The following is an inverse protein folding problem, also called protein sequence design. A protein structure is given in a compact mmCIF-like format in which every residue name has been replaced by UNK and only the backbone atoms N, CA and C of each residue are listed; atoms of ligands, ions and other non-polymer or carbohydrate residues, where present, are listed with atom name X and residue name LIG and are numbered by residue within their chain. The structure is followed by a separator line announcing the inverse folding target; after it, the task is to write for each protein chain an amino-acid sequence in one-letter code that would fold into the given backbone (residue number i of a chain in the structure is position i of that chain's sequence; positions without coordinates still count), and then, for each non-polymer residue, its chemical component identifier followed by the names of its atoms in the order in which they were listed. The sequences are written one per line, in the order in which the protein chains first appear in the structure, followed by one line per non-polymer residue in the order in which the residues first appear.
data_IF_331597461939
#
_entry.id   IF_331597461939
#
_cell.length_a   1.000
_cell.length_b   1.000
_cell.length_c   1.000
_cell.angle_alpha   90.00
_cell.angle_beta   90.00
_cell.angle_gamma   90.00
#
_symmetry.space_group_name_H-M   'P 1'
#
loop_
_entity.id
_entity.type
_entity.pdbx_description
1 polymer ?
#
# COMPACT_ATOMS: atom_id res chain seq x y z
N UNK A 1 3.92 31.47 7.36
CA UNK A 1 2.43 30.35 6.29
C UNK A 1 3.58 28.68 6.87
N UNK A 2 2.93 28.18 7.37
CA UNK A 2 3.93 26.82 7.42
C UNK A 2 3.70 25.77 6.11
N UNK A 3 4.72 25.73 5.89
CA UNK A 3 4.79 25.07 3.91
C UNK A 3 4.35 23.07 4.90
N UNK A 4 3.23 22.82 4.01
CA UNK A 4 2.92 21.62 4.77
C UNK A 4 4.01 20.54 4.38
N UNK A 5 4.54 19.80 5.31
CA UNK A 5 5.39 18.70 5.17
C UNK A 5 5.19 17.75 4.13
N UNK A 6 3.58 17.23 3.75
CA UNK A 6 3.29 16.77 2.78
C UNK A 6 3.46 17.25 1.66
N UNK A 7 3.63 17.74 1.14
CA UNK A 7 3.54 18.60 -0.51
C UNK A 7 5.36 17.98 -1.01
N UNK A 8 5.80 16.89 -0.37
CA UNK A 8 6.97 16.42 -0.81
C UNK A 8 6.02 14.79 -1.40
N UNK A 9 5.13 14.00 -1.15
CA UNK A 9 4.37 13.70 -1.70
C UNK A 9 3.81 14.43 -2.96
N UNK A 10 4.10 14.37 -4.74
CA UNK A 10 4.01 15.10 -5.57
C UNK A 10 1.56 15.31 -5.67
N UNK A 11 1.18 16.28 -5.33
CA UNK A 11 0.07 16.19 -4.98
C UNK A 11 -0.83 16.03 -6.44
N UNK A 12 -0.33 15.21 -7.26
CA UNK A 12 -1.00 14.37 -8.07
C UNK A 12 -1.35 12.85 -8.04
N UNK A 13 -0.88 12.05 -6.60
CA UNK A 13 -1.14 11.47 -5.84
C UNK A 13 -2.15 11.91 -5.19
N UNK A 14 -2.31 12.77 -4.13
CA UNK A 14 -3.21 13.23 -3.15
C UNK A 14 -4.71 13.28 -3.37
N UNK A 15 -4.57 13.56 -5.58
CA UNK A 15 -5.76 14.24 -6.27
C UNK A 15 -6.82 13.08 -6.77
N UNK A 16 -6.25 11.51 -6.77
CA UNK A 16 -7.16 10.65 -7.48
C UNK A 16 -7.18 9.06 -6.75
N UNK A 17 -8.65 9.23 -6.18
CA UNK A 17 -9.09 8.29 -5.42
C UNK A 17 -8.78 6.88 -6.54
N UNK A 18 -7.48 6.50 -7.17
CA UNK A 18 -6.96 6.12 -8.23
C UNK A 18 -6.02 4.82 -7.76
N UNK A 19 -6.83 3.94 -7.62
CA UNK A 19 -5.56 2.67 -7.49
C UNK A 19 -4.62 2.71 -8.76
N UNK A 20 -3.43 2.57 -8.64
CA UNK A 20 -2.23 2.44 -9.32
C UNK A 20 -1.60 1.18 -8.90
N UNK A 21 -1.20 0.57 -10.29
CA UNK A 21 -0.66 -0.80 -10.16
C UNK A 21 0.72 -0.54 -9.55
N UNK A 22 1.05 -1.88 -8.84
CA UNK A 22 2.78 -1.79 -8.55
C UNK A 22 3.37 -1.52 -9.07
N UNK A 23 3.33 -2.07 -10.58
CA UNK A 23 4.44 -1.24 -11.36
C UNK A 23 4.32 0.53 -10.97
N UNK A 24 3.28 1.05 -11.74
CA UNK A 24 3.66 2.57 -11.27
C UNK A 24 4.11 2.73 -9.92
N UNK A 25 3.92 2.39 -8.86
CA UNK A 25 4.19 2.62 -7.39
C UNK A 25 5.69 2.48 -7.52
N UNK A 26 6.17 1.49 -8.25
CA UNK A 26 7.69 1.07 -7.69
C UNK A 26 8.54 1.93 -8.60
N UNK A 27 7.72 2.90 -9.66
CA UNK A 27 8.48 3.77 -10.84
C UNK A 27 8.60 4.77 -9.95
N UNK A 28 6.79 5.48 -9.57
CA UNK A 28 7.05 6.76 -8.43
C UNK A 28 8.01 6.36 -7.51
N UNK A 29 7.87 6.16 -6.95
CA UNK A 29 9.28 5.81 -5.44
C UNK A 29 10.66 5.73 -6.15
N UNK A 30 10.66 5.32 -7.05
CA UNK A 30 12.55 5.48 -7.64
C UNK A 30 12.47 7.05 -7.87
N UNK A 31 11.07 7.99 -8.26
CA UNK A 31 11.36 8.92 -9.12
C UNK A 31 11.77 9.94 -7.68
N UNK A 32 11.24 9.78 -6.37
CA UNK A 32 11.14 10.12 -5.65
C UNK A 32 13.09 10.99 -4.76
N UNK A 33 13.77 9.84 -5.40
CA UNK A 33 15.23 9.88 -4.84
C UNK A 33 15.22 9.40 -3.09
N UNK A 34 16.00 10.83 -2.57
CA UNK A 34 15.90 10.89 -0.89
C UNK A 34 15.38 11.01 -0.38
N UNK A 35 14.26 11.53 -0.93
CA UNK A 35 13.03 11.94 -0.70
C UNK A 35 12.52 10.44 0.45
N UNK A 36 12.27 9.26 -0.57
CA UNK A 36 11.86 7.91 0.02
C UNK A 36 12.44 7.68 1.27
N UNK A 37 13.70 8.17 2.00
CA UNK A 37 14.39 7.23 2.86
C UNK A 37 13.84 8.49 4.28
N UNK A 38 13.09 9.40 3.90
CA UNK A 38 12.49 10.50 5.01
C UNK A 38 11.38 9.95 5.27
N UNK A 39 10.68 9.08 4.99
CA UNK A 39 9.34 8.17 5.30
C UNK A 39 9.64 7.07 5.64
N UNK A 40 9.43 6.63 7.07
CA UNK A 40 9.65 4.83 7.50
C UNK A 40 8.00 4.24 8.59
N UNK A 41 8.45 3.25 7.66
CA UNK A 41 6.83 2.30 8.21
C UNK A 41 7.02 2.22 9.47
N UNK A 42 5.73 2.96 10.47
CA UNK A 42 5.39 3.00 11.63
C UNK A 42 4.18 2.12 12.02
N UNK A 43 3.82 1.17 10.73
CA UNK A 43 2.04 0.64 11.15
C UNK A 43 2.35 -0.46 10.36
N UNK A 44 1.67 -1.94 10.20
CA UNK A 44 1.33 -2.33 9.19
C UNK A 44 0.34 -3.25 9.94
N UNK A 45 -0.79 -3.49 9.17
CA UNK A 45 -2.44 -3.78 9.59
C UNK A 45 -2.69 -4.45 8.42
N UNK A 46 -3.23 -5.63 8.90
CA UNK A 46 -4.04 -6.52 7.80
C UNK A 46 -5.39 -6.31 8.23
N UNK A 47 -6.10 -6.13 6.87
CA UNK A 47 -7.61 -5.81 7.22
C UNK A 47 -8.63 -6.35 6.51
N UNK A 48 -9.55 -6.54 6.37
CA UNK A 48 -10.45 -7.84 6.03
C UNK A 48 -11.86 -6.86 5.81
N UNK A 49 -12.34 -7.10 4.74
CA UNK A 49 -14.35 -6.52 4.15
C UNK A 49 -15.30 -7.43 5.24
N UNK A 50 -16.04 -6.82 5.62
CA UNK A 50 -17.22 -8.02 6.10
C UNK A 50 -18.10 -8.85 5.10
N UNK A 51 -17.84 -8.73 3.62
CA UNK A 51 -18.83 -10.06 3.56
C UNK A 51 -17.91 -11.63 2.51
N UNK A 52 -19.13 -11.58 2.18
CA UNK A 52 -18.64 -13.46 1.90
C UNK A 52 -18.84 -13.10 0.02
N UNK A 53 -17.49 -13.59 -0.87
CA UNK A 53 -16.42 -13.86 -0.10
C UNK A 53 -15.54 -12.68 -0.05
N UNK A 54 -14.52 -12.78 1.16
CA UNK A 54 -14.32 -11.11 1.81
C UNK A 54 -13.03 -11.39 0.99
N UNK A 55 -12.78 -9.81 0.63
CA UNK A 55 -11.43 -8.96 0.39
C UNK A 55 -10.56 -8.50 1.58
N UNK A 56 -9.42 -9.35 1.15
CA UNK A 56 -8.31 -8.62 2.16
C UNK A 56 -7.37 -7.73 1.59
N UNK A 57 -6.37 -7.11 2.47
CA UNK A 57 -5.89 -6.17 2.40
C UNK A 57 -4.54 -5.37 3.53
N UNK A 58 -3.64 -5.10 3.02
CA UNK A 58 -2.80 -4.58 3.83
C UNK A 58 -2.47 -3.21 3.46
N UNK A 59 -3.10 -2.60 4.87
CA UNK A 59 -2.23 -1.09 5.21
C UNK A 59 -0.95 -0.60 5.93
N UNK A 60 -0.24 -0.39 5.23
CA UNK A 60 1.08 0.58 5.80
C UNK A 60 0.88 2.16 5.94
N UNK A 61 1.23 2.01 6.99
CA UNK A 61 1.30 3.62 7.78
C UNK A 61 2.41 4.23 7.55
N UNK A 62 2.81 5.03 7.30
CA UNK A 62 4.10 5.97 7.21
C UNK A 62 3.95 6.91 8.18
N UNK A 63 5.46 7.49 8.73
CA UNK A 63 5.28 8.61 9.24
C UNK A 63 6.90 8.71 8.89
N UNK A 64 7.18 10.59 8.93
CA UNK A 64 8.37 11.57 8.62
C UNK A 64 8.85 11.79 9.22
N UNK A 65 10.47 11.40 9.48
CA UNK A 65 11.56 11.47 9.79
C UNK A 65 12.01 13.26 10.21
N UNK A 66 11.14 13.83 9.07
CA UNK A 66 11.90 15.21 9.27
C UNK A 66 10.94 16.24 10.25
N UNK A 67 9.98 15.66 10.86
CA UNK A 67 9.15 16.19 11.36
C UNK A 67 8.03 15.18 12.53
N UNK A 68 8.96 14.69 13.70
CA UNK A 68 8.23 12.97 14.16
C UNK A 68 6.89 13.35 15.27
N UNK A 69 6.90 15.22 15.50
CA UNK A 69 5.85 15.24 16.13
C UNK A 69 4.68 15.45 15.26
N UNK A 70 4.43 15.60 14.27
CA UNK A 70 3.34 16.11 13.47
C UNK A 70 2.27 14.62 13.18
N UNK A 71 1.03 15.11 13.36
CA UNK A 71 -0.29 13.16 13.37
C UNK A 71 -0.18 13.27 12.06
N UNK A 72 0.51 13.51 10.73
CA UNK A 72 0.65 13.43 9.44
C UNK A 72 0.87 12.14 9.31
N UNK A 73 -0.05 10.91 9.16
CA UNK A 73 0.68 9.72 9.21
C UNK A 73 -0.06 9.59 7.54
N UNK A 74 1.16 9.02 6.58
CA UNK A 74 0.53 8.80 4.84
C UNK A 74 0.41 7.10 5.58
N UNK A 75 -1.11 6.48 4.65
CA UNK A 75 -1.34 5.06 4.66
C UNK A 75 -1.24 4.86 2.84
N UNK A 76 -0.49 3.44 3.00
CA UNK A 76 -1.05 2.65 1.71
C UNK A 76 -1.68 1.87 2.13
N UNK A 77 -2.23 1.30 0.97
CA UNK A 77 -3.83 0.47 1.03
C UNK A 77 -2.96 -0.55 -0.49
N UNK A 78 -2.65 -1.50 0.00
CA UNK A 78 -1.82 -2.59 -0.49
C UNK A 78 -2.90 -4.06 -1.53
N UNK A 79 -3.32 -3.85 -2.47
CA UNK A 79 -4.73 -5.25 -2.61
C UNK A 79 -3.85 -5.83 -3.38
N UNK A 80 -4.23 -7.41 -3.86
CA UNK A 80 -4.13 -8.65 -4.30
C UNK A 80 -5.81 -8.45 -4.81
N UNK A 81 -6.01 -8.09 -6.66
CA UNK A 81 -7.12 -8.31 -7.00
C UNK A 81 -6.65 -9.12 -7.84
N UNK A 82 -7.84 -10.40 -7.18
CA UNK A 82 -8.12 -11.41 -8.50
C UNK A 82 -9.54 -11.73 -8.53
N UNK A 83 -9.11 -11.67 -9.98
CA UNK A 83 -10.42 -11.53 -11.48
C UNK A 83 -11.65 -12.31 -11.21
N UNK A 84 -11.42 -13.45 -10.36
CA UNK A 84 -12.51 -14.49 -10.03
C UNK A 84 -12.44 -15.10 -8.74
N UNK A 85 -13.10 -15.18 -7.73
CA UNK A 85 -13.25 -16.51 -6.54
C UNK A 85 -13.72 -17.44 -7.11
N UNK A 86 -14.41 -17.76 -7.94
CA UNK A 86 -14.65 -19.11 -8.37
C UNK A 86 -13.53 -20.20 -8.98
N UNK A 87 -12.30 -19.44 -9.03
CA UNK A 87 -11.32 -19.91 -9.88
C UNK A 87 -10.70 -20.99 -8.53
N UNK A 88 -10.99 -21.20 -7.67
CA UNK A 88 -10.63 -21.78 -6.47
C UNK A 88 -11.41 -23.23 -6.36
N UNK A 89 -11.95 -23.47 -7.32
CA UNK A 89 -12.84 -24.75 -7.51
C UNK A 89 -12.70 -24.77 -8.79
N UNK A 90 -11.48 -24.77 -9.23
CA UNK A 90 -10.87 -25.64 -10.51
C UNK A 90 -11.17 -25.12 -12.04
N UNK A 91 -10.96 -24.00 -12.24
CA UNK A 91 -11.08 -23.48 -13.43
C UNK A 91 -10.02 -23.41 -14.59
N UNK A 92 -9.47 -23.82 -15.74
CA UNK A 92 -8.42 -24.31 -16.98
C UNK A 92 -7.69 -22.79 -17.33
N UNK A 93 -8.17 -21.55 -16.92
CA UNK A 93 -7.90 -20.07 -17.49
C UNK A 93 -6.96 -19.19 -16.70
N UNK A 94 -6.08 -19.17 -16.96
CA UNK A 94 -4.81 -17.94 -16.12
C UNK A 94 -5.53 -16.99 -15.58
N UNK A 95 -5.54 -16.47 -14.06
CA UNK A 95 -5.93 -15.56 -13.26
C UNK A 95 -5.24 -14.05 -13.47
N UNK A 96 -5.03 -13.23 -13.86
CA UNK A 96 -4.45 -12.01 -14.19
C UNK A 96 -4.42 -11.38 -12.42
N UNK A 97 -3.83 -11.94 -11.42
CA UNK A 97 -3.49 -11.34 -10.22
C UNK A 97 -3.19 -9.75 -10.12
N UNK A 98 -3.63 -8.83 -9.56
CA UNK A 98 -3.36 -7.52 -10.23
C UNK A 98 -3.04 -7.00 -8.70
N UNK A 99 -1.56 -6.84 -8.23
CA UNK A 99 -1.33 -5.80 -7.21
C UNK A 99 -1.26 -4.29 -7.37
N UNK A 100 -2.51 -3.87 -6.91
CA UNK A 100 -2.39 -2.34 -6.76
C UNK A 100 -1.89 -1.76 -5.29
N UNK A 101 -2.24 -0.72 -5.30
CA UNK A 101 -1.83 0.25 -4.17
C UNK A 101 -2.45 2.04 -4.39
N UNK A 102 -3.27 1.94 -3.70
CA UNK A 102 -3.44 2.90 -3.13
C UNK A 102 -3.57 4.06 -2.15
N UNK A 103 -3.26 5.43 -1.80
CA UNK A 103 -2.94 6.44 -1.54
C UNK A 103 -3.66 7.53 -0.24
N UNK A 104 -3.61 7.03 0.77
CA UNK A 104 -4.94 7.84 1.83
C UNK A 104 -3.82 8.62 2.62
N UNK A 105 -4.57 9.57 3.20
CA UNK A 105 -3.88 10.70 3.76
C UNK A 105 -3.90 10.19 5.70
N UNK A 106 -4.83 9.27 5.59
CA UNK A 106 -4.94 8.66 7.05
C UNK A 106 -5.39 6.96 7.08
N UNK A 107 -5.13 6.05 7.72
CA UNK A 107 -5.87 4.53 8.20
C UNK A 107 -7.06 4.53 7.79
N UNK A 108 -8.02 5.53 8.44
CA UNK A 108 -9.80 5.43 8.23
C UNK A 108 -9.71 5.81 6.79
N UNK A 109 -9.78 6.95 6.15
CA UNK A 109 -9.64 7.09 4.67
C UNK A 109 -9.03 6.06 3.99
N UNK A 110 -8.29 5.07 4.24
CA UNK A 110 -7.56 3.81 3.61
C UNK A 110 -9.03 2.42 3.52
N UNK A 111 -9.53 2.55 4.39
CA UNK A 111 -10.79 1.39 5.01
C UNK A 111 -12.28 1.90 4.17
N UNK A 112 -12.85 1.37 4.01
CA UNK A 112 -13.95 1.18 4.12
C UNK A 112 -15.26 0.81 5.12
N UNK A 113 -16.50 1.06 5.51
CA UNK A 113 -16.98 1.51 6.27
C UNK A 113 -17.40 -0.45 6.47
N UNK A 114 -16.78 -0.43 8.06
CA UNK A 114 -17.47 -2.10 8.21
C UNK A 114 -16.01 -2.92 8.07
N UNK A 115 -15.13 -2.36 7.40
CA UNK A 115 -13.89 -3.21 7.68
C UNK A 115 -13.60 -3.55 8.85
N UNK A 116 -12.82 -4.65 8.96
CA UNK A 116 -11.71 -5.47 10.06
C UNK A 116 -10.60 -5.40 10.45
N UNK A 117 -9.94 -5.14 11.30
CA UNK A 117 -8.32 -5.53 11.47
C UNK A 117 -7.67 -6.34 12.22
N UNK A 118 -7.40 -7.59 11.25
CA UNK A 118 -7.59 -9.02 12.18
C UNK A 118 -5.99 -9.26 12.50
N UNK A 119 -5.35 -7.86 12.04
CA UNK A 119 -3.69 -8.00 13.30
C UNK A 119 -3.28 -6.48 12.34
N UNK A 120 -2.16 -6.66 13.19
CA UNK A 120 -1.62 -5.02 12.87
C UNK A 120 -0.22 -5.57 14.03
N UNK A 121 0.85 -4.47 13.00
CA UNK A 121 2.25 -4.71 13.83
C UNK A 121 2.23 -3.39 13.88
N UNK A 122 3.02 -2.66 14.83
CA UNK A 122 3.41 -1.46 15.67
C UNK A 122 4.59 -1.84 15.29
N UNK A 123 5.49 -1.04 14.55
CA UNK A 123 7.23 -0.37 14.11
C UNK A 123 8.01 0.34 14.79
N UNK A 124 8.67 0.05 15.74
CA UNK A 124 8.91 1.25 16.56
C UNK A 124 10.96 1.47 15.80
N UNK A 125 10.55 1.40 14.40
CA UNK A 125 12.02 1.38 13.70
C UNK A 125 11.83 1.98 13.13
N UNK A 126 12.89 3.07 12.42
CA UNK A 126 13.15 4.41 11.48
C UNK A 126 13.89 3.81 9.79
N UNK A 127 14.39 2.49 9.84
CA UNK A 127 14.99 2.15 9.07
C UNK A 127 14.40 1.24 8.04
N UNK A 128 12.75 1.22 8.27
CA UNK A 128 12.30 0.66 7.08
C UNK A 128 11.53 1.37 6.17
N UNK A 129 12.29 1.97 5.25
CA UNK A 129 11.48 2.85 4.58
C UNK A 129 10.50 3.03 3.73
N UNK A 130 10.29 3.40 2.77
CA UNK A 130 9.07 3.39 1.40
C UNK A 130 10.27 2.70 0.26
N UNK A 131 11.70 2.58 0.27
CA UNK A 131 11.85 1.85 -1.10
C UNK A 131 11.70 0.40 -0.49
N UNK A 132 12.31 -0.01 0.63
CA UNK A 132 12.30 -1.48 1.02
C UNK A 132 10.97 -1.83 0.51
N UNK A 133 9.64 -0.74 0.86
CA UNK A 133 8.76 -1.66 0.74
C UNK A 133 8.44 -1.98 -1.12
N UNK A 134 9.25 -0.74 -2.31
CA UNK A 134 8.63 -0.52 -3.30
C UNK A 134 9.83 -2.03 -3.62
N UNK A 135 10.86 -2.48 -3.40
CA UNK A 135 11.82 -3.25 -3.60
C UNK A 135 11.07 -4.50 -3.13
N UNK A 136 10.10 -4.67 -1.85
CA UNK A 136 9.22 -6.05 -1.61
C UNK A 136 8.44 -6.65 -2.92
N UNK A 137 7.25 -5.17 -3.19
CA UNK A 137 6.41 -5.30 -4.51
C UNK A 137 6.75 -5.86 -5.39
N UNK A 138 8.06 -5.14 -5.84
CA UNK A 138 8.47 -5.84 -6.95
C UNK A 138 8.98 -7.32 -6.67
N UNK A 139 9.31 -8.00 -6.08
CA UNK A 139 10.02 -9.23 -6.19
C UNK A 139 8.39 -9.99 -6.06
N UNK A 140 8.14 -9.55 -5.31
CA UNK A 140 6.50 -10.10 -4.78
C UNK A 140 5.82 -10.42 -6.54
N UNK A 141 5.85 -9.43 -7.53
CA UNK A 141 5.05 -8.95 -8.25
C UNK A 141 5.95 -10.23 -9.33
N UNK A 142 6.85 -9.91 -9.10
CA UNK A 142 8.10 -10.87 -9.96
C UNK A 142 8.02 -12.28 -9.84
N UNK A 143 7.63 -12.74 -8.75
CA UNK A 143 7.09 -14.29 -7.74
C UNK A 143 5.62 -14.52 -8.39
N UNK A 144 5.19 -13.87 -8.63
CA UNK A 144 3.72 -13.84 -8.98
C UNK A 144 3.38 -14.31 -10.64
N UNK A 145 4.51 -13.60 -10.93
CA UNK A 145 4.54 -13.44 -12.92
C UNK A 145 5.34 -14.82 -13.18
N UNK A 146 6.22 -15.60 -12.44
CA UNK A 146 6.35 -16.89 -12.67
C UNK A 146 5.23 -18.29 -12.19
N UNK A 147 4.39 -18.07 -11.01
CA UNK A 147 3.53 -18.61 -10.57
C UNK A 147 2.42 -18.43 -11.51
N UNK A 148 2.14 -18.48 -12.67
CA UNK A 148 1.59 -17.60 -13.53
C UNK A 148 0.85 -19.38 -14.58
N UNK A 149 0.02 -20.02 -13.27
CA UNK A 149 -0.81 -21.30 -13.31
C UNK A 149 -2.05 -20.56 -14.04
#
# INVERSE_FOLDING_TARGET
MADNPFTTFPPQLHSTTGKITAKTFVQWVASLGDTAEEVFVREISWVKEPHFPSHEYILLTFSDNSHPNTSDDTTLRLERDTDSWFKIFGSWFRSNCKDTVSISSTSLTAQHSGDRTIACITVNRTDIDLRYIALLLEVVRMAADEYKI
#
